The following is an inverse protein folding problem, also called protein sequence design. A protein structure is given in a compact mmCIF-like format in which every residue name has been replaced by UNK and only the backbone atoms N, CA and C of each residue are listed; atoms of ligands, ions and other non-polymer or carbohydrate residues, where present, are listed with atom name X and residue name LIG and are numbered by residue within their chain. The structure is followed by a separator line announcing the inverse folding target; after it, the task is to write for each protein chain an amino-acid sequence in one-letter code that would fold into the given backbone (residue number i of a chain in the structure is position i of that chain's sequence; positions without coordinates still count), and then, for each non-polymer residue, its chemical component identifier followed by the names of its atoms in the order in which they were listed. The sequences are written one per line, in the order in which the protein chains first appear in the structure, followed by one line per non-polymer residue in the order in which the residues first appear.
data_IF_393037769036
#
_entry.id   IF_393037769036
#
_cell.length_a   1.000
_cell.length_b   1.000
_cell.length_c   1.000
_cell.angle_alpha   90.00
_cell.angle_beta   90.00
_cell.angle_gamma   90.00
#
_symmetry.space_group_name_H-M   'P 1'
#
loop_
_entity.id
_entity.type
_entity.pdbx_description
1 polymer ?
#
# COMPACT_ATOMS: atom_id res chain seq x y z
N UNK A 1 -1.19 -2.82 18.55
CA UNK A 1 -0.81 -2.29 16.71
C UNK A 1 -2.13 -2.72 16.47
N UNK A 2 -3.03 -1.44 15.77
CA UNK A 2 -4.25 -2.07 14.86
C UNK A 2 -4.02 -2.01 13.64
N UNK A 3 -4.54 -1.80 12.65
CA UNK A 3 -5.17 -1.42 11.47
C UNK A 3 -6.54 -1.02 11.82
N UNK A 4 -7.12 0.04 11.30
CA UNK A 4 -8.60 0.63 11.11
C UNK A 4 -9.69 -0.40 10.18
N UNK A 5 -10.24 -1.73 10.75
CA UNK A 5 -10.89 -2.36 9.76
C UNK A 5 -12.21 -1.90 9.53
N UNK A 6 -12.31 -0.73 10.13
CA UNK A 6 -13.72 -0.44 10.27
C UNK A 6 -13.47 0.62 8.22
N UNK A 7 -12.47 1.29 7.87
CA UNK A 7 -12.09 2.42 7.29
C UNK A 7 -11.63 1.34 6.05
N UNK A 8 -10.50 0.28 6.12
CA UNK A 8 -10.02 -0.63 5.19
C UNK A 8 -10.31 -1.40 4.78
N UNK A 9 -11.51 -1.57 4.83
CA UNK A 9 -12.06 -2.92 4.42
C UNK A 9 -11.90 -2.99 2.68
N UNK A 10 -11.44 -2.19 1.89
CA UNK A 10 -11.28 -2.46 0.49
C UNK A 10 -10.44 -3.19 0.11
N UNK A 11 -9.63 -4.58 -0.30
CA UNK A 11 -8.84 -4.98 -0.66
C UNK A 11 -8.78 -5.31 -2.01
N UNK A 12 -9.98 -4.51 -3.04
CA UNK A 12 -9.81 -4.50 -4.43
C UNK A 12 -9.98 -3.46 -5.31
N UNK A 13 -8.71 -2.93 -5.62
CA UNK A 13 -8.83 -1.56 -6.36
C UNK A 13 -8.92 -1.20 -7.63
N UNK A 14 -9.72 -0.87 -8.19
CA UNK A 14 -9.69 -0.72 -10.00
C UNK A 14 -9.48 1.13 -10.66
N UNK A 15 -8.80 1.15 -10.97
CA UNK A 15 -8.10 2.74 -11.73
C UNK A 15 -7.77 2.71 -12.80
N UNK A 16 -8.32 4.00 -13.21
CA UNK A 16 -7.91 4.37 -15.23
C UNK A 16 -6.20 4.33 -15.17
N UNK A 17 -5.89 3.85 -16.35
CA UNK A 17 -4.49 4.28 -16.72
C UNK A 17 -4.21 6.14 -16.51
N UNK A 18 -2.72 5.55 -15.82
CA UNK A 18 -2.71 7.82 -15.42
C UNK A 18 -3.37 8.29 -14.49
N UNK A 19 -3.94 7.33 -13.83
CA UNK A 19 -4.70 7.98 -12.54
C UNK A 19 -3.82 7.82 -11.06
N UNK A 20 -3.78 8.59 -10.30
CA UNK A 20 -3.63 8.79 -9.25
C UNK A 20 -4.04 7.76 -8.32
N UNK A 21 -3.74 6.83 -7.43
CA UNK A 21 -4.02 5.98 -6.72
C UNK A 21 -3.63 5.96 -5.35
N UNK A 22 -3.85 5.79 -4.09
CA UNK A 22 -3.75 5.35 -3.09
C UNK A 22 -3.80 4.19 -1.81
N UNK A 23 -2.83 3.55 -1.94
CA UNK A 23 -3.51 2.34 -0.99
C UNK A 23 -3.52 1.90 0.05
N UNK A 24 -4.64 2.29 0.79
CA UNK A 24 -4.44 2.23 2.08
C UNK A 24 -3.63 1.31 3.01
N UNK A 25 -2.94 2.03 3.91
CA UNK A 25 -2.37 1.15 5.25
C UNK A 25 -2.27 1.43 6.62
N UNK A 26 -3.40 1.85 6.75
CA UNK A 26 -3.41 3.02 8.03
C UNK A 26 -2.93 1.98 9.31
N UNK A 27 -1.86 2.30 10.06
CA UNK A 27 -1.64 1.63 11.03
C UNK A 27 -1.02 2.36 12.72
N UNK A 28 -1.18 2.00 13.49
CA UNK A 28 -1.58 2.56 14.97
C UNK A 28 -0.96 1.90 15.73
N UNK A 29 0.23 2.59 16.65
CA UNK A 29 1.04 1.79 17.79
C UNK A 29 1.83 2.91 18.20
N UNK A 30 2.61 2.42 19.41
CA UNK A 30 3.89 3.06 20.15
C UNK A 30 4.38 2.02 20.36
N UNK A 31 5.98 2.43 20.12
CA UNK A 31 6.18 3.15 19.24
C UNK A 31 5.88 2.81 17.50
N UNK A 32 5.62 3.99 16.73
CA UNK A 32 5.20 3.82 15.60
C UNK A 32 5.70 2.55 14.85
N UNK A 33 5.18 1.65 14.15
CA UNK A 33 5.48 0.92 13.35
C UNK A 33 6.19 0.87 11.87
N UNK A 34 7.32 0.30 11.63
CA UNK A 34 7.64 0.14 10.41
C UNK A 34 7.39 -0.26 9.29
N UNK A 35 7.27 0.27 8.40
CA UNK A 35 5.87 0.06 7.45
C UNK A 35 6.91 -0.15 6.07
N UNK A 36 6.77 -1.33 5.57
CA UNK A 36 7.17 -2.22 4.05
C UNK A 36 6.11 -2.03 3.17
N UNK A 37 6.05 -1.59 1.66
CA UNK A 37 5.41 -2.32 1.09
C UNK A 37 5.94 -3.21 -0.07
N UNK A 38 5.31 -4.52 -0.52
CA UNK A 38 5.68 -5.19 -1.18
C UNK A 38 4.62 -5.34 -2.53
N UNK A 39 5.43 -5.36 -3.84
CA UNK A 39 4.35 -5.84 -4.77
C UNK A 39 4.93 -7.18 -5.60
N UNK A 40 3.69 -8.13 -5.30
CA UNK A 40 3.92 -9.24 -6.12
C UNK A 40 5.25 -10.29 -5.15
N UNK A 41 5.52 -9.72 -4.25
CA UNK A 41 6.10 -10.59 -3.07
C UNK A 41 7.64 -10.03 -3.77
N UNK A 42 7.54 -8.64 -4.01
CA UNK A 42 9.36 -7.78 -4.24
C UNK A 42 8.79 -6.74 -3.40
N UNK A 43 9.82 -6.39 -2.55
CA UNK A 43 9.67 -5.32 -1.93
C UNK A 43 9.91 -3.76 -2.74
N UNK A 44 9.26 -3.12 -2.40
CA UNK A 44 9.36 -1.87 -3.26
C UNK A 44 10.30 -0.82 -2.79
N UNK A 45 11.30 -0.54 -4.09
CA UNK A 45 12.21 0.85 -3.81
C UNK A 45 11.70 1.58 -3.43
N UNK A 46 12.18 2.47 -2.02
CA UNK A 46 12.44 3.74 -1.64
C UNK A 46 12.64 4.60 -2.16
N UNK A 47 13.21 4.55 -3.44
CA UNK A 47 13.79 5.53 -4.68
C UNK A 47 13.11 4.87 -5.57
N UNK A 48 12.06 4.60 -5.80
CA UNK A 48 11.61 4.72 -6.54
C UNK A 48 10.72 6.33 -6.88
N UNK A 49 10.57 6.87 -7.63
CA UNK A 49 9.39 8.07 -7.76
C UNK A 49 8.33 7.94 -8.05
N UNK A 50 7.97 6.66 -8.76
CA UNK A 50 6.65 6.44 -8.99
C UNK A 50 6.15 5.79 -7.91
N UNK A 51 6.48 5.49 -6.54
CA UNK A 51 5.89 5.61 -5.39
C UNK A 51 6.12 6.73 -4.58
N UNK A 52 5.30 6.71 -3.61
CA UNK A 52 5.31 7.27 -2.04
C UNK A 52 4.48 6.73 -1.06
N UNK A 53 5.56 6.63 0.01
CA UNK A 53 4.66 6.24 1.16
C UNK A 53 4.44 7.34 2.18
N UNK A 54 2.96 7.51 2.15
CA UNK A 54 2.33 8.56 3.33
C UNK A 54 2.70 8.66 4.45
N UNK A 55 2.16 9.14 5.15
CA UNK A 55 2.92 9.20 6.91
C UNK A 55 1.89 8.16 7.43
N UNK A 56 1.20 7.58 6.69
CA UNK A 56 0.08 7.13 7.65
C UNK A 56 0.49 5.87 7.11
N UNK A 57 1.33 5.43 6.74
CA UNK A 57 1.68 4.28 5.81
C UNK A 57 1.02 3.81 4.09
N UNK A 58 -0.05 4.70 4.27
CA UNK A 58 -0.20 4.17 2.79
C UNK A 58 0.53 4.97 1.73
N UNK A 59 0.05 4.11 0.71
CA UNK A 59 1.33 3.86 -0.68
C UNK A 59 0.58 4.67 -1.75
N UNK A 60 1.14 5.50 -2.50
CA UNK A 60 0.75 6.27 -3.33
C UNK A 60 0.90 6.00 -4.69
N UNK A 61 0.99 6.30 -5.47
CA UNK A 61 1.03 5.80 -6.70
C UNK A 61 0.73 7.07 -7.81
N UNK A 62 1.58 7.79 -8.24
CA UNK A 62 1.23 8.98 -8.82
C UNK A 62 0.59 8.74 -10.21
N UNK A 63 1.01 8.21 -11.22
CA UNK A 63 0.48 8.23 -12.46
C UNK A 63 0.54 6.59 -12.75
N UNK A 64 -0.63 5.65 -12.42
CA UNK A 64 -0.53 3.98 -12.40
C UNK A 64 -0.28 4.08 -14.12
N UNK A 65 0.41 2.28 -14.28
CA UNK A 65 0.28 2.16 -15.35
C UNK A 65 -0.22 0.88 -15.41
N UNK A 66 0.05 -0.04 -16.59
CA UNK A 66 -0.36 -1.23 -16.52
C UNK A 66 0.46 -2.09 -15.63
N UNK A 67 1.85 -1.96 -15.76
CA UNK A 67 2.85 -2.35 -15.23
C UNK A 67 2.34 -2.27 -13.10
N UNK A 68 1.88 -1.59 -13.29
CA UNK A 68 1.19 -1.49 -11.31
C UNK A 68 0.16 -2.48 -11.20
N UNK A 69 -0.22 -3.34 -11.63
CA UNK A 69 -1.76 -4.41 -11.60
C UNK A 69 -0.71 -5.34 -10.74
N UNK A 70 -1.31 -5.52 -10.02
CA UNK A 70 -0.98 -7.09 -8.83
C UNK A 70 -1.32 -6.60 -7.95
N UNK A 71 -0.63 -7.67 -7.06
CA UNK A 71 -0.96 -7.86 -5.42
C UNK A 71 0.11 -6.79 -4.46
N UNK A 72 0.05 -5.88 -3.92
CA UNK A 72 0.28 -5.36 -2.92
C UNK A 72 0.25 -5.81 -1.92
N UNK A 73 1.11 -5.56 -0.81
CA UNK A 73 1.22 -6.14 0.95
C UNK A 73 1.97 -5.27 1.44
N UNK A 74 1.45 -4.70 2.64
CA UNK A 74 1.99 -3.62 3.45
C UNK A 74 1.96 -4.69 4.83
N UNK A 75 3.43 -4.47 5.00
CA UNK A 75 3.57 -4.79 6.80
C UNK A 75 3.98 -3.90 7.83
N UNK A 76 3.37 -3.98 8.79
CA UNK A 76 3.75 -2.77 9.74
C UNK A 76 4.19 -3.74 11.26
N UNK A 77 5.44 -3.30 11.61
CA UNK A 77 5.92 -3.87 12.74
C UNK A 77 6.44 -3.22 13.69
N UNK A 78 6.18 -3.81 15.14
CA UNK A 78 6.78 -2.77 15.83
C UNK A 78 7.34 -3.74 17.04
N UNK A 79 7.57 -3.01 18.47
CA UNK A 79 8.04 -4.20 19.68
C UNK A 79 7.28 -4.97 20.34
N UNK A 80 5.66 -4.29 19.87
CA UNK A 80 4.56 -4.85 20.46
C UNK A 80 4.33 -5.99 19.39
N UNK A 81 4.45 -6.09 18.61
CA UNK A 81 3.80 -7.11 17.59
C UNK A 81 3.84 -6.61 15.32
N UNK A 82 3.23 -7.46 15.10
CA UNK A 82 3.13 -7.33 13.79
C UNK A 82 1.86 -7.26 12.87
N UNK A 83 1.26 -6.72 11.87
CA UNK A 83 0.59 -6.44 11.05
C UNK A 83 0.88 -6.65 9.68
N UNK A 84 0.22 -6.65 8.75
CA UNK A 84 -0.25 -7.12 7.01
C UNK A 84 -1.28 -6.71 6.69
N UNK A 85 -1.65 -6.17 5.74
CA UNK A 85 -2.66 -5.66 4.65
C UNK A 85 -2.55 -6.42 3.38
N UNK A 86 -3.14 -7.35 2.58
CA UNK A 86 -2.92 -7.17 1.17
C UNK A 86 -3.92 -6.80 0.35
N UNK A 87 -3.43 -5.59 -0.56
CA UNK A 87 -4.84 -5.56 -1.23
C UNK A 87 -4.35 -5.51 -2.88
N UNK A 88 -5.37 -6.01 -3.94
CA UNK A 88 -4.85 -5.96 -5.18
C UNK A 88 -5.91 -4.87 -6.38
N UNK A 89 -4.62 -4.47 -6.86
CA UNK A 89 -4.78 -3.37 -7.69
C UNK A 89 -5.01 -3.72 -9.22
N UNK A 90 -5.68 -3.21 -9.85
CA UNK A 90 -5.84 -3.62 -11.41
C UNK A 90 -6.44 -2.04 -12.31
N UNK A 91 -5.35 -2.13 -13.03
CA UNK A 91 -5.15 -0.47 -14.09
C UNK A 91 -5.46 -1.16 -15.26
N UNK A 92 -6.81 -0.38 -15.46
CA UNK A 92 -7.39 -0.51 -16.85
C UNK A 92 -7.42 0.79 -17.41
N UNK A 93 -6.97 0.22 -19.39
CA UNK A 93 -7.11 1.47 -20.22
C UNK A 93 -6.94 0.93 -21.44
N UNK A 94 -6.80 1.69 -22.29
CA UNK A 94 -6.19 1.09 -23.79
C UNK A 94 -5.43 0.70 -24.04
#
# INVERSE_FOLDING_TARGET
MNTDETEDKQTNFTVNLGSEVVLPCKVEGDPLPTIVWYKDESPISMTDLHYFIRQDGSLEIFSSDRTDTGEYRCTASNIAGDVEKTVSLFVQGE
#
